data_IF_628778572078
#
_entry.id   IF_628778572078
#
_cell.length_a   1.000
_cell.length_b   1.000
_cell.length_c   1.000
_cell.angle_alpha   90.00
_cell.angle_beta   90.00
_cell.angle_gamma   90.00
#
_symmetry.space_group_name_H-M   'P 1'
#
loop_
_entity.id
_entity.type
_entity.pdbx_description
1 polymer ?
#
# COMPACT_ATOMS: atom_id res chain seq x y z
N UNK A 1 -9.00 15.99 -8.41
CA UNK A 1 -8.71 15.69 -7.13
C UNK A 1 -9.29 13.85 -7.65
N UNK A 2 -8.14 13.33 -7.02
CA UNK A 2 -8.52 11.77 -6.81
C UNK A 2 -8.76 11.64 -5.40
N UNK A 3 -10.48 12.10 -5.40
CA UNK A 3 -11.32 11.76 -4.49
C UNK A 3 -11.10 9.89 -4.22
N UNK A 4 -10.61 9.47 -3.35
CA UNK A 4 -10.87 7.79 -3.64
C UNK A 4 -12.05 7.73 -2.26
N UNK A 5 -12.87 6.39 -3.03
CA UNK A 5 -14.06 6.07 -2.75
C UNK A 5 -14.52 5.59 -0.93
N UNK A 6 -13.52 5.30 -0.76
CA UNK A 6 -13.46 4.35 0.76
C UNK A 6 -12.72 5.06 1.93
N UNK A 7 -12.99 5.38 2.63
CA UNK A 7 -12.67 6.38 3.84
C UNK A 7 -12.31 5.88 4.98
N UNK A 8 -11.54 5.13 5.65
CA UNK A 8 -11.42 3.91 6.53
C UNK A 8 -11.67 4.87 7.85
N UNK A 9 -13.11 4.77 8.33
CA UNK A 9 -13.59 5.65 9.18
C UNK A 9 -13.97 5.08 10.74
N UNK A 10 -13.53 3.94 11.19
CA UNK A 10 -13.96 3.21 12.20
C UNK A 10 -12.27 3.22 13.37
N UNK A 11 -12.99 3.84 14.36
CA UNK A 11 -12.12 4.34 15.81
C UNK A 11 -11.32 2.77 16.01
N UNK A 12 -12.10 1.96 15.86
CA UNK A 12 -11.86 0.23 15.97
C UNK A 12 -11.02 -0.06 15.23
N UNK A 13 -10.63 -0.01 13.69
CA UNK A 13 -9.75 0.07 12.66
C UNK A 13 -8.71 0.72 12.80
N UNK A 14 -8.78 2.00 13.30
CA UNK A 14 -7.33 2.49 13.69
C UNK A 14 -6.21 1.89 14.92
N UNK A 15 -7.53 1.65 16.03
CA UNK A 15 -7.23 0.68 16.79
C UNK A 15 -6.11 -0.58 16.64
N UNK A 16 -6.89 -1.33 15.46
CA UNK A 16 -6.02 -2.77 14.93
C UNK A 16 -4.68 -2.16 14.16
N UNK A 17 -5.08 -1.14 13.35
CA UNK A 17 -3.82 -0.20 12.73
C UNK A 17 -2.57 -0.37 13.93
N UNK A 18 -2.76 0.65 14.58
CA UNK A 18 -2.11 0.99 15.86
C UNK A 18 -1.57 -0.62 17.11
N UNK A 19 -1.99 -1.25 17.21
CA UNK A 19 -1.40 -2.67 17.48
C UNK A 19 -0.54 -3.13 16.52
N UNK A 20 -1.20 -3.26 15.06
CA UNK A 20 0.01 -3.92 14.20
C UNK A 20 0.76 -2.91 13.66
N UNK A 21 2.02 -3.05 14.77
CA UNK A 21 3.44 -2.49 14.40
C UNK A 21 4.25 -2.58 12.90
N UNK A 22 4.25 -3.52 12.66
CA UNK A 22 4.82 -3.76 11.23
C UNK A 22 4.67 -3.33 10.18
N UNK A 23 2.89 -3.33 10.11
CA UNK A 23 1.51 -2.67 8.93
C UNK A 23 2.05 -1.05 9.39
N UNK A 24 2.37 -0.89 10.77
CA UNK A 24 2.26 0.96 10.84
C UNK A 24 3.06 1.58 10.58
N UNK A 25 4.53 0.63 10.73
CA UNK A 25 5.91 1.24 10.14
C UNK A 25 5.84 1.70 8.70
N UNK A 26 5.50 0.64 8.21
CA UNK A 26 5.41 0.17 6.45
C UNK A 26 4.16 1.33 5.98
N UNK A 27 3.14 1.48 6.50
CA UNK A 27 2.36 2.77 6.03
C UNK A 27 3.35 4.13 6.44
N UNK A 28 3.76 4.50 7.44
CA UNK A 28 4.80 5.70 7.63
C UNK A 28 5.57 5.85 6.38
N UNK A 29 6.24 4.85 6.28
CA UNK A 29 7.13 4.57 5.23
C UNK A 29 7.11 4.78 4.01
N UNK A 30 5.79 4.22 3.69
CA UNK A 30 5.26 4.73 1.89
C UNK A 30 4.42 5.68 2.16
N UNK A 31 4.28 6.17 2.82
CA UNK A 31 3.31 7.74 2.95
C UNK A 31 3.59 9.18 3.86
N UNK A 32 4.98 8.97 3.87
CA UNK A 32 6.11 10.17 3.84
C UNK A 32 6.01 10.98 2.91
N UNK A 33 5.86 12.43 2.97
CA UNK A 33 5.88 13.30 1.55
C UNK A 33 6.93 13.19 1.45
N UNK A 34 7.50 13.35 0.29
CA UNK A 34 8.80 13.86 -0.24
C UNK A 34 9.47 15.42 0.70
N UNK A 35 9.25 16.39 0.41
CA UNK A 35 9.28 17.63 1.88
C UNK A 35 9.63 17.38 3.13
N UNK A 36 8.56 16.24 3.59
CA UNK A 36 8.64 15.99 5.41
C UNK A 36 9.62 15.19 5.20
N UNK A 37 10.24 14.07 4.21
CA UNK A 37 11.61 13.78 4.47
C UNK A 37 12.65 14.29 4.31
N UNK A 38 12.97 15.34 3.38
CA UNK A 38 13.82 15.94 3.16
C UNK A 38 13.86 16.97 4.68
N UNK A 39 12.88 18.03 4.62
CA UNK A 39 13.22 18.59 6.03
C UNK A 39 13.19 17.58 7.34
N UNK A 40 13.16 16.70 7.59
CA UNK A 40 13.40 15.78 8.87
C UNK A 40 14.75 15.35 8.90
N UNK A 41 15.47 15.26 7.93
CA UNK A 41 16.89 14.98 7.62
C UNK A 41 17.48 16.72 8.41
N UNK A 42 17.33 17.38 8.86
CA UNK A 42 17.38 18.74 8.79
C UNK A 42 17.30 18.82 10.33
N UNK A 43 16.25 18.40 11.12
CA UNK A 43 15.65 18.28 12.52
C UNK A 43 15.44 16.94 12.67
N UNK A 44 16.39 16.46 13.84
CA UNK A 44 16.15 15.43 14.32
C UNK A 44 15.51 15.59 15.37
N UNK A 45 14.69 15.32 15.83
CA UNK A 45 13.90 14.83 17.18
C UNK A 45 12.31 15.35 16.97
N UNK A 46 11.68 15.42 16.36
CA UNK A 46 10.10 15.78 16.08
C UNK A 46 9.83 14.03 16.58
N UNK A 47 9.14 14.04 17.87
CA UNK A 47 8.50 12.81 18.12
C UNK A 47 7.33 12.54 17.13
N UNK A 48 7.79 11.33 16.31
CA UNK A 48 7.35 10.46 15.83
C UNK A 48 5.65 10.21 16.45
N UNK A 49 4.52 10.88 15.87
CA UNK A 49 3.61 10.20 16.29
C UNK A 49 3.07 8.62 16.78
N UNK A 50 2.45 8.46 17.71
CA UNK A 50 2.50 6.96 18.11
C UNK A 50 1.38 6.32 16.92
N UNK A 51 0.68 6.91 16.46
CA UNK A 51 -0.54 6.88 15.19
C UNK A 51 -0.48 7.58 14.28
N UNK A 52 -0.74 6.86 13.56
CA UNK A 52 -1.18 7.16 11.85
C UNK A 52 -2.16 8.18 11.55
N UNK A 53 -2.04 9.18 10.52
CA UNK A 53 -2.69 10.35 9.63
C UNK A 53 -3.87 9.67 9.21
N UNK A 54 -5.15 10.25 9.12
CA UNK A 54 -6.10 9.45 8.51
C UNK A 54 -5.57 9.69 7.08
N UNK A 55 -4.84 10.62 6.40
CA UNK A 55 -4.37 11.02 5.20
C UNK A 55 -3.14 9.64 4.99
N UNK A 56 -2.58 9.40 5.64
CA UNK A 56 -1.83 8.13 6.03
C UNK A 56 -1.94 6.82 5.15
N UNK A 57 -3.57 6.92 6.14
CA UNK A 57 -4.58 5.65 6.24
C UNK A 57 -4.57 5.55 4.69
N UNK A 58 -5.49 6.75 4.59
CA UNK A 58 -5.75 6.91 3.07
C UNK A 58 -5.06 6.75 2.08
N UNK A 59 -4.12 7.20 1.89
CA UNK A 59 -2.66 7.21 1.18
C UNK A 59 -2.31 5.67 1.18
N UNK A 60 -2.28 4.61 1.82
CA UNK A 60 -1.66 3.42 1.92
C UNK A 60 -2.91 2.20 1.36
N UNK A 61 -4.09 2.63 2.11
CA UNK A 61 -5.44 1.69 1.43
C UNK A 61 -6.03 2.08 0.33
N UNK A 62 -5.58 3.10 -0.64
CA UNK A 62 -6.58 3.41 -1.30
C UNK A 62 -4.79 4.15 -2.48
N UNK A 63 -3.71 3.79 -2.64
CA UNK A 63 -2.40 4.02 -3.36
C UNK A 63 -1.87 2.64 -4.17
N UNK A 64 -0.76 2.84 -4.60
CA UNK A 64 -0.89 1.55 -5.49
C UNK A 64 -0.35 0.60 -4.62
N UNK A 65 0.09 -0.17 -3.26
CA UNK A 65 0.32 -0.83 -2.32
C UNK A 65 -1.12 -1.01 -1.80
N UNK A 66 -1.98 -0.67 -2.39
CA UNK A 66 -3.39 -1.22 -1.19
C UNK A 66 -3.84 -2.21 -1.30
N UNK A 67 -3.19 -3.53 -2.41
CA UNK A 67 -3.48 -4.76 -2.02
C UNK A 67 -2.40 -5.56 -1.24
N UNK A 68 -1.37 -5.00 -1.24
CA UNK A 68 -0.27 -5.41 0.18
C UNK A 68 -0.84 -5.00 1.12
N UNK A 69 -1.42 -3.57 1.89
CA UNK A 69 -1.38 -3.36 3.28
C UNK A 69 -3.00 -4.08 3.39
N UNK A 70 -3.91 -4.23 2.55
CA UNK A 70 -5.21 -4.89 2.40
C UNK A 70 -5.37 -6.17 3.10
N UNK A 71 -4.51 -6.72 2.12
CA UNK A 71 -4.19 -8.66 2.75
C UNK A 71 -4.21 -9.25 3.90
N UNK A 72 -2.85 -8.25 4.06
CA UNK A 72 -1.82 -8.64 5.18
C UNK A 72 -3.14 -7.77 6.77
N UNK A 73 -3.36 -6.80 6.57
CA UNK A 73 -4.71 -6.75 7.76
C UNK A 73 -6.19 -7.25 7.74
N UNK A 74 -6.54 -7.92 7.00
CA UNK A 74 -7.38 -8.74 6.83
C UNK A 74 -6.73 -10.11 7.43
N UNK A 75 -5.67 -10.45 7.34
CA UNK A 75 -5.24 -11.75 7.89
C UNK A 75 -5.19 -10.97 9.27
N UNK A 76 -4.31 -10.09 9.77
CA UNK A 76 -4.11 -9.84 10.94
C UNK A 76 -5.72 -9.56 11.55
N UNK A 77 -6.47 -9.14 11.00
CA UNK A 77 -8.23 -8.86 11.85
C UNK A 77 -8.66 -10.44 12.05
N UNK A 78 -8.68 -11.40 11.09
CA UNK A 78 -8.57 -12.61 11.62
C UNK A 78 -8.05 -13.38 12.61
N UNK A 79 -6.62 -12.97 12.65
CA UNK A 79 -5.97 -13.55 13.83
C UNK A 79 -6.92 -12.89 15.25
N UNK A 80 -6.63 -12.05 14.83
CA UNK A 80 -7.44 -10.92 16.47
C UNK A 80 -8.23 -10.97 16.62
N UNK A 81 -9.64 -11.29 15.90
CA UNK A 81 -11.29 -12.01 15.96
C UNK A 81 -10.97 -13.52 16.46
N UNK A 82 -10.00 -13.98 16.17
CA UNK A 82 -10.02 -15.70 16.54
C UNK A 82 -9.29 -15.39 18.27
N UNK A 83 -8.48 -14.62 18.48
CA UNK A 83 -8.33 -14.31 19.79
C UNK A 83 -9.11 -13.45 20.75
N UNK A 84 -9.96 -12.80 20.14
CA UNK A 84 -10.91 -12.27 20.73
C UNK A 84 -12.05 -12.78 21.72
N UNK A 85 -12.15 -14.20 20.45
CA UNK A 85 -13.47 -15.30 20.81
C UNK A 85 -13.25 -16.35 21.68
N UNK A 86 -11.32 -16.11 21.54
CA UNK A 86 -10.99 -17.61 22.64
C UNK A 86 -10.98 -17.17 23.96
N UNK A 87 -10.39 -15.60 24.05
CA UNK A 87 -10.51 -14.70 25.25
C UNK A 87 -12.10 -15.05 25.98
N UNK A 88 -12.63 -14.31 25.44
CA UNK A 88 -14.35 -14.67 25.71
C UNK A 88 -14.66 -15.54 25.87
N UNK A 89 -14.29 -16.92 25.06
CA UNK A 89 -14.19 -18.63 25.33
C UNK A 89 -13.87 -19.22 26.84
N UNK A 90 -12.84 -18.74 26.83
CA UNK A 90 -11.74 -19.07 28.42
C UNK A 90 -11.96 -17.97 29.41
N UNK A 91 -12.92 -17.01 29.75
CA UNK A 91 -13.17 -16.17 30.79
C UNK A 91 -14.04 -16.59 31.46
N UNK A 92 -14.40 -16.83 32.97
CA UNK A 92 -15.03 -17.30 32.98
C UNK A 92 -16.64 -16.67 33.64
N UNK A 93 -16.14 -14.92 33.35
CA UNK A 93 -17.51 -14.10 32.95
C UNK A 93 -18.05 -13.92 32.19
N UNK A 94 -17.68 -14.70 31.15
CA UNK A 94 -18.86 -14.64 29.63
C UNK A 94 -19.27 -16.23 29.47
N UNK A 95 -19.06 -16.84 30.38
CA UNK A 95 -19.65 -18.88 30.00
C UNK A 95 -20.74 -18.57 29.51
N UNK A 96 -21.97 -17.98 30.51
CA UNK A 96 -23.50 -17.63 30.61
C UNK A 96 -23.55 -17.51 28.84
N UNK A 97 -22.85 -16.89 28.37
CA UNK A 97 -23.10 -15.91 26.65
C UNK A 97 -22.78 -17.15 25.61
N UNK A 98 -23.75 -18.31 25.90
CA UNK A 98 -23.64 -19.66 24.81
C UNK A 98 -23.16 -19.19 23.53
N UNK A 99 -23.81 -18.28 22.91
CA UNK A 99 -23.69 -17.81 21.73
C UNK A 99 -23.29 -16.62 21.44
N UNK A 100 -22.61 -15.73 21.72
CA UNK A 100 -21.75 -14.87 21.56
C UNK A 100 -20.66 -15.25 20.27
N UNK A 101 -19.80 -16.00 20.45
CA UNK A 101 -18.90 -16.14 19.66
C UNK A 101 -19.07 -16.97 18.30
N UNK A 102 -20.40 -17.38 17.97
CA UNK A 102 -20.85 -17.83 16.78
C UNK A 102 -21.78 -16.43 16.07
N UNK A 103 -22.51 -15.73 16.95
CA UNK A 103 -23.28 -14.51 16.32
C UNK A 103 -22.26 -13.25 16.16
N UNK A 104 -21.32 -13.30 16.92
CA UNK A 104 -20.64 -11.84 17.15
C UNK A 104 -19.18 -12.05 16.14
N UNK A 105 -18.82 -12.90 16.65
CA UNK A 105 -17.49 -13.04 16.00
C UNK A 105 -17.50 -14.74 14.75
N UNK A 106 -18.63 -14.74 14.67
CA UNK A 106 -18.42 -15.94 13.42
C UNK A 106 -17.63 -17.13 13.46
N UNK A 107 -17.24 -17.58 14.88
CA UNK A 107 -15.50 -18.70 15.14
C UNK A 107 -16.28 -19.40 15.69
N UNK A 108 -16.64 -20.86 14.80
CA UNK A 108 -16.61 -22.17 15.44
C UNK A 108 -16.71 -22.56 16.57
N UNK A 109 -17.30 -23.13 17.36
CA UNK A 109 -16.73 -23.49 18.52
C UNK A 109 -15.99 -24.64 18.74
N UNK A 110 -15.99 -25.65 17.80
CA UNK A 110 -15.48 -26.32 17.38
C UNK A 110 -13.67 -26.22 16.90
N UNK A 111 -13.50 -24.94 16.66
CA UNK A 111 -12.10 -24.37 16.82
C UNK A 111 -11.84 -23.82 17.38
N UNK A 112 -12.49 -23.08 18.47
CA UNK A 112 -11.94 -22.25 19.44
C UNK A 112 -11.70 -23.78 20.34
N UNK A 113 -12.30 -25.37 20.79
CA UNK A 113 -12.04 -25.82 21.61
C UNK A 113 -11.02 -26.74 21.97
N UNK A 114 -10.38 -26.34 20.62
CA UNK A 114 -8.60 -26.96 19.42
C UNK A 114 -7.72 -25.86 20.00
N UNK A 115 -8.00 -24.27 19.83
CA UNK A 115 -7.27 -23.65 19.72
C UNK A 115 -6.39 -23.32 20.87
N UNK A 116 -5.03 -22.56 21.27
CA UNK A 116 -4.55 -22.32 22.11
C UNK A 116 -3.78 -21.02 21.78
N UNK A 117 -3.35 -20.00 22.87
CA UNK A 117 -2.96 -19.21 22.74
C UNK A 117 -1.83 -18.83 22.15
N UNK A 118 -0.77 -19.80 22.62
CA UNK A 118 0.00 -20.23 21.57
C UNK A 118 0.20 -20.54 20.24
N UNK A 119 -0.70 -20.99 19.76
CA UNK A 119 -0.81 -20.67 18.24
C UNK A 119 -1.11 -19.75 17.50
N UNK A 120 -2.24 -19.05 18.17
CA UNK A 120 -2.65 -17.54 17.88
C UNK A 120 -0.91 -16.69 18.03
N UNK A 121 -0.26 -16.67 18.89
CA UNK A 121 0.89 -16.21 19.17
C UNK A 121 2.31 -16.31 18.21
N UNK A 122 2.13 -17.84 17.62
CA UNK A 122 2.91 -18.18 16.29
C UNK A 122 2.66 -17.79 15.18
N UNK A 123 0.98 -17.74 15.21
CA UNK A 123 0.27 -17.51 13.69
C UNK A 123 0.49 -15.78 13.46
N UNK A 124 1.38 -14.95 14.39
CA UNK A 124 0.92 -13.54 14.86
C UNK A 124 2.77 -13.16 13.95
N UNK A 125 3.13 -13.93 14.88
CA UNK A 125 4.62 -14.52 14.41
C UNK A 125 5.19 -14.25 13.04
N UNK A 126 4.03 -15.52 12.29
CA UNK A 126 4.35 -16.27 10.99
C UNK A 126 4.12 -14.81 9.82
N UNK A 127 2.63 -14.06 10.72
CA UNK A 127 2.23 -13.49 10.03
C UNK A 127 3.44 -11.98 10.06
N UNK A 128 4.38 -11.87 10.62
CA UNK A 128 5.06 -10.20 10.48
C UNK A 128 6.13 -11.00 9.96
N UNK A 129 6.39 -12.12 9.88
CA UNK A 129 7.74 -12.21 9.08
C UNK A 129 7.55 -12.50 7.79
N UNK A 130 6.23 -13.35 7.29
CA UNK A 130 5.32 -12.75 5.85
C UNK A 130 5.28 -11.47 5.49
N UNK A 131 4.87 -10.55 6.49
CA UNK A 131 4.71 -8.91 6.38
C UNK A 131 6.24 -8.38 5.52
N UNK A 132 7.19 -8.72 6.38
CA UNK A 132 8.41 -8.19 6.41
C UNK A 132 8.83 -8.79 4.64
N UNK A 133 8.70 -10.25 4.24
CA UNK A 133 9.66 -10.51 3.15
C UNK A 133 8.38 -10.11 2.22
N UNK A 134 6.99 -10.40 2.33
CA UNK A 134 6.35 -9.66 0.96
C UNK A 134 6.54 -8.43 0.55
N UNK A 135 6.65 -7.39 1.93
CA UNK A 135 7.23 -6.18 1.57
C UNK A 135 8.18 -5.46 0.60
N UNK A 136 8.82 -6.13 1.37
CA UNK A 136 10.58 -6.36 0.77
C UNK A 136 10.56 -6.94 -0.65
N UNK A 137 9.67 -8.03 -1.08
CA UNK A 137 9.51 -8.16 -2.42
C UNK A 137 9.07 -6.99 -3.67
N UNK A 138 7.90 -6.79 -2.81
CA UNK A 138 7.42 -5.11 -3.34
C UNK A 138 8.20 -4.26 -3.82
N UNK A 139 9.12 -3.34 -2.43
CA UNK A 139 10.38 -2.97 -2.46
C UNK A 139 11.10 -2.97 -4.11
N UNK A 140 11.77 -4.50 -4.01
CA UNK A 140 12.33 -5.30 -5.17
C UNK A 140 11.89 -4.61 -6.16
N UNK A 141 10.48 -5.59 -6.51
CA UNK A 141 9.85 -4.80 -7.55
C UNK A 141 9.66 -3.44 -8.18
N UNK A 142 9.37 -2.32 -7.03
CA UNK A 142 9.07 -1.07 -7.28
C UNK A 142 10.23 -0.98 -7.98
N UNK A 143 11.58 -0.79 -7.47
CA UNK A 143 12.85 -0.11 -7.57
C UNK A 143 13.40 -0.86 -9.12
N UNK A 144 12.75 -2.45 -9.84
CA UNK A 144 12.94 -3.17 -11.00
C UNK A 144 12.26 -2.48 -11.98
N UNK A 145 11.06 -1.97 -11.56
CA UNK A 145 10.10 -1.15 -12.63
C UNK A 145 10.36 -0.07 -13.20
N UNK A 146 10.48 1.00 -12.01
CA UNK A 146 11.50 2.53 -11.99
C UNK A 146 12.45 2.26 -12.75
N UNK A 147 13.64 1.17 -13.26
CA UNK A 147 14.70 1.48 -13.29
C UNK A 147 14.34 0.60 -14.92
N UNK A 148 13.11 -0.25 -15.12
CA UNK A 148 12.82 -0.45 -16.69
C UNK A 148 12.13 0.40 -17.84
N UNK A 149 11.40 1.43 -16.29
CA UNK A 149 10.55 2.81 -17.27
C UNK A 149 11.74 3.67 -17.45
N UNK A 150 12.89 3.94 -16.93
CA UNK A 150 13.68 4.94 -17.17
C UNK A 150 14.65 4.12 -17.96
N UNK A 151 14.92 2.88 -18.57
CA UNK A 151 15.44 2.35 -19.35
C UNK A 151 14.65 2.78 -20.94
N UNK A 152 13.45 2.36 -20.57
CA UNK A 152 12.68 2.66 -22.06
C UNK A 152 12.51 4.25 -22.52
N UNK A 153 12.85 5.31 -21.42
CA UNK A 153 12.79 6.70 -21.65
C UNK A 153 14.19 6.39 -22.28
N UNK A 154 15.49 6.60 -22.06
CA UNK A 154 16.74 6.29 -22.60
C UNK A 154 16.40 5.61 -23.87
N UNK A 155 15.95 4.83 -24.09
CA UNK A 155 16.32 3.84 -25.38
C UNK A 155 15.17 4.39 -26.61
N UNK A 156 14.43 5.33 -26.19
CA UNK A 156 13.48 5.80 -27.37
C UNK A 156 14.07 7.95 -27.43
N UNK A 157 15.53 8.17 -26.90
CA UNK A 157 15.84 9.46 -26.75
C UNK A 157 15.14 10.42 -26.08
N UNK A 158 14.38 9.81 -25.79
CA UNK A 158 13.86 10.74 -24.63
C UNK A 158 14.82 10.84 -23.07
N UNK A 159 15.33 11.95 -23.03
CA UNK A 159 16.57 11.81 -21.80
C UNK A 159 15.91 12.74 -20.68
N UNK A 160 15.58 12.10 -19.31
CA UNK A 160 15.21 12.49 -18.39
C UNK A 160 17.01 13.24 -17.52
N UNK A 161 16.66 14.60 -16.89
CA UNK A 161 17.93 14.58 -15.98
C UNK A 161 17.84 14.11 -14.42
N UNK A 162 19.02 14.31 -14.01
CA UNK A 162 19.68 13.59 -12.94
C UNK A 162 18.37 14.14 -11.73
N UNK A 163 17.78 15.22 -12.15
CA UNK A 163 16.78 15.66 -10.93
C UNK A 163 15.40 14.85 -11.27
N UNK A 164 14.93 14.44 -12.27
CA UNK A 164 13.73 13.89 -12.89
C UNK A 164 14.15 12.65 -12.92
N UNK A 165 15.15 12.02 -12.81
CA UNK A 165 15.17 10.29 -12.55
C UNK A 165 15.28 9.92 -11.00
N UNK A 166 15.64 11.19 -10.36
CA UNK A 166 15.77 10.79 -8.84
C UNK A 166 14.01 11.24 -8.43
N UNK A 167 13.56 11.88 -8.84
CA UNK A 167 12.10 12.12 -8.68
C UNK A 167 10.99 11.23 -9.15
N UNK A 168 11.24 10.65 -10.17
CA UNK A 168 10.75 9.38 -10.69
C UNK A 168 11.03 8.04 -9.69
N UNK A 169 12.56 8.00 -9.27
CA UNK A 169 12.59 6.74 -8.16
C UNK A 169 11.65 7.17 -7.27
N UNK A 170 11.98 8.04 -6.36
CA UNK A 170 11.16 8.71 -5.01
C UNK A 170 10.11 8.09 -4.94
N UNK A 171 9.23 7.72 -3.59
CA UNK A 171 8.20 6.96 -3.76
C UNK A 171 7.25 8.53 -2.75
N UNK A 172 6.58 8.63 -3.56
CA UNK A 172 5.59 9.85 -3.31
C UNK A 172 3.67 9.46 -3.74
N UNK A 173 3.44 9.48 -2.23
CA UNK A 173 2.09 9.08 -1.89
C UNK A 173 1.03 9.86 -2.85
N UNK A 174 0.03 9.19 -3.21
CA UNK A 174 -1.28 9.61 -3.92
C UNK A 174 -1.80 10.95 -3.70
N UNK A 175 -1.56 11.40 -2.26
CA UNK A 175 -1.90 12.54 -1.69
C UNK A 175 -0.52 14.30 -2.54
N UNK A 176 0.03 13.31 -2.11
CA UNK A 176 1.58 14.37 -2.69
C UNK A 176 1.49 14.30 -4.00
N UNK A 177 1.33 13.18 -5.43
CA UNK A 177 0.81 13.28 -6.40
C UNK A 177 -0.40 14.34 -6.87
N UNK A 178 -1.29 14.32 -6.40
CA UNK A 178 -2.07 15.06 -6.56
C UNK A 178 -2.08 16.61 -5.96
N UNK A 179 -0.83 16.91 -4.90
CA UNK A 179 -1.20 18.39 -5.39
C UNK A 179 -0.03 18.68 -6.02
N UNK A 180 0.79 18.12 -6.69
CA UNK A 180 1.39 18.24 -7.45
C UNK A 180 0.89 18.61 -8.99
N UNK A 181 0.02 17.88 -9.35
CA UNK A 181 -0.71 18.25 -10.37
C UNK A 181 -1.45 19.49 -10.49
N UNK A 182 -2.28 20.29 -8.75
CA UNK A 182 -2.80 21.38 -9.09
C UNK A 182 -1.89 22.17 -9.09
N UNK A 183 -0.82 22.21 -8.49
CA UNK A 183 0.23 23.34 -8.47
C UNK A 183 0.95 23.37 -9.69
N UNK A 184 0.57 22.43 -10.46
CA UNK A 184 1.10 22.47 -11.85
C UNK A 184 0.41 23.09 -12.86
N UNK A 185 -1.07 22.99 -12.69
CA UNK A 185 -2.26 23.44 -13.36
C UNK A 185 -2.37 22.50 -14.24
N UNK A 186 -2.06 20.77 -14.11
CA UNK A 186 -2.28 19.56 -15.16
C UNK A 186 -3.50 18.87 -15.04
N UNK A 187 -4.09 18.62 -16.04
CA UNK A 187 -5.21 17.72 -15.98
C UNK A 187 -4.88 16.07 -15.51
N UNK A 188 -5.72 15.99 -14.89
CA UNK A 188 -5.24 14.71 -13.89
C UNK A 188 -5.37 13.86 -14.95
N UNK A 189 -4.80 12.48 -15.55
CA UNK A 189 -5.52 11.54 -16.53
C UNK A 189 -6.85 10.91 -15.65
N UNK A 190 -7.73 10.10 -16.59
CA UNK A 190 -8.77 9.63 -16.55
C UNK A 190 -7.98 8.02 -15.91
N UNK A 191 -8.23 8.16 -14.49
CA UNK A 191 -7.85 6.86 -14.53
C UNK A 191 -9.00 6.33 -13.01
N UNK A 192 -9.05 5.05 -13.37
CA UNK A 192 -9.51 3.97 -12.64
C UNK A 192 -9.60 3.96 -11.21
N UNK A 193 -10.41 5.32 -10.27
CA UNK A 193 -10.37 5.31 -8.97
C UNK A 193 -10.32 4.16 -8.05
N UNK A 194 -11.10 3.36 -8.45
CA UNK A 194 -11.38 2.36 -7.42
C UNK A 194 -10.50 1.19 -7.24
N UNK A 195 -9.40 1.39 -8.45
CA UNK A 195 -8.26 0.28 -8.32
C UNK A 195 -7.31 0.64 -8.84
N UNK A 196 -6.57 1.93 -7.99
CA UNK A 196 -5.41 2.51 -8.35
C UNK A 196 -3.97 1.55 -8.02
N UNK A 197 -3.55 1.07 -9.06
CA UNK A 197 -2.56 0.08 -9.43
C UNK A 197 -1.04 0.59 -9.65
N UNK A 198 -0.08 0.03 -9.51
CA UNK A 198 1.06 0.47 -9.82
C UNK A 198 1.38 0.93 -11.34
N UNK A 199 0.57 0.15 -12.14
CA UNK A 199 0.44 0.96 -13.62
C UNK A 199 0.42 2.34 -13.63
N UNK A 200 -1.01 2.77 -13.42
CA UNK A 200 -1.71 3.85 -12.59
C UNK A 200 -0.83 4.94 -12.37
N UNK A 201 -0.33 4.14 -10.61
CA UNK A 201 0.90 5.32 -10.33
C UNK A 201 1.96 6.08 -11.46
N UNK A 202 2.51 4.82 -11.93
CA UNK A 202 3.68 4.77 -12.96
C UNK A 202 3.41 6.23 -13.84
N UNK A 203 1.87 5.53 -14.54
CA UNK A 203 1.45 6.61 -15.50
C UNK A 203 1.59 7.98 -14.69
N UNK A 204 1.07 8.45 -13.17
CA UNK A 204 1.25 9.59 -12.81
C UNK A 204 2.40 10.44 -12.97
N UNK A 205 3.92 9.10 -12.68
CA UNK A 205 4.72 10.08 -12.34
C UNK A 205 5.36 10.28 -13.66
N UNK A 206 5.39 9.33 -14.83
CA UNK A 206 5.65 9.65 -16.22
C UNK A 206 5.10 10.81 -16.84
N UNK A 207 3.63 11.11 -16.40
CA UNK A 207 3.04 12.31 -16.87
C UNK A 207 3.95 13.83 -16.68
N UNK A 208 4.40 13.87 -15.42
CA UNK A 208 4.92 14.77 -14.61
C UNK A 208 6.63 14.34 -14.80
N UNK A 209 7.50 14.02 -15.03
CA UNK A 209 8.53 13.81 -15.71
C UNK A 209 8.41 13.89 -17.25
N UNK A 210 7.49 13.94 -17.62
CA UNK A 210 7.53 14.22 -19.40
C UNK A 210 7.25 15.55 -19.27
N UNK A 211 6.20 16.03 -18.86
CA UNK A 211 6.28 17.68 -18.79
C UNK A 211 7.62 18.65 -18.24
N UNK A 212 7.99 17.83 -17.08
CA UNK A 212 9.37 18.57 -16.84
C UNK A 212 10.03 18.69 -17.67
N UNK A 213 10.33 17.42 -18.42
CA UNK A 213 11.51 17.43 -19.82
C UNK A 213 10.95 17.74 -20.54
N UNK A 214 10.20 18.12 -21.22
CA UNK A 214 9.41 19.15 -22.26
C UNK A 214 9.80 20.82 -21.93
N UNK A 215 9.29 20.89 -20.94
CA UNK A 215 9.25 22.21 -20.55
C UNK A 215 11.02 23.01 -20.98
N UNK A 216 11.81 22.30 -20.12
CA UNK A 216 13.68 22.13 -19.97
C UNK A 216 13.76 22.19 -21.66
N UNK A 217 13.09 21.18 -22.38
CA UNK A 217 13.50 21.62 -24.32
C UNK A 217 13.18 22.37 -24.65
N UNK A 218 12.18 23.36 -23.93
CA UNK A 218 11.33 24.41 -24.30
C UNK A 218 10.40 23.82 -25.97
N UNK A 219 10.23 22.49 -25.11
CA UNK A 219 8.99 21.86 -26.58
C UNK A 219 7.06 21.83 -25.79
N UNK A 220 6.24 22.02 -26.56
CA UNK A 220 4.91 22.33 -26.31
C UNK A 220 4.82 20.73 -25.35
N UNK A 221 4.23 21.07 -24.28
CA UNK A 221 3.81 20.47 -23.23
C UNK A 221 2.07 19.91 -22.71
N UNK A 222 1.31 20.07 -23.98
CA UNK A 222 0.14 19.67 -23.99
C UNK A 222 -0.06 19.08 -23.33
N UNK A 223 -1.55 17.94 -23.27
CA UNK A 223 -1.95 17.22 -22.62
C UNK A 223 -1.56 16.25 -23.81
N UNK A 224 -1.89 16.28 -25.41
CA UNK A 224 -1.72 14.96 -26.32
C UNK A 224 -0.45 15.44 -26.47
N UNK A 225 0.53 15.74 -26.11
CA UNK A 225 2.29 16.02 -26.11
C UNK A 225 2.43 15.17 -25.26
N UNK A 226 2.20 15.12 -23.95
CA UNK A 226 2.67 14.03 -22.88
C UNK A 226 1.88 12.92 -23.12
N UNK A 227 0.90 12.41 -23.59
CA UNK A 227 0.24 11.39 -24.29
C UNK A 227 1.19 10.52 -25.06
N UNK A 228 1.30 11.32 -25.95
CA UNK A 228 2.35 11.19 -27.02
C UNK A 228 3.43 10.49 -26.30
N UNK A 229 4.47 11.33 -25.47
CA UNK A 229 5.73 10.37 -25.30
C UNK A 229 5.04 9.03 -23.80
N UNK A 230 4.02 9.46 -23.77
CA UNK A 230 3.87 8.69 -22.52
C UNK A 230 3.50 6.89 -23.35
N UNK A 231 3.13 6.90 -24.44
CA UNK A 231 3.10 5.91 -25.15
C UNK A 231 4.43 4.69 -25.57
N UNK A 232 5.58 5.74 -25.15
CA UNK A 232 6.87 4.97 -25.02
C UNK A 232 7.20 3.74 -23.89
N UNK A 233 6.01 4.14 -23.44
CA UNK A 233 6.82 3.21 -22.15
C UNK A 233 5.27 2.27 -21.71
N UNK A 234 4.33 2.32 -22.73
CA UNK A 234 3.01 1.94 -22.29
C UNK A 234 3.10 0.17 -22.63
N UNK A 235 4.25 -0.43 -23.24
CA UNK A 235 4.37 -1.70 -23.34
C UNK A 235 4.94 -1.95 -21.89
N UNK A 236 5.71 -1.62 -21.29
CA UNK A 236 6.08 -1.74 -19.99
C UNK A 236 5.31 -1.69 -18.90
N UNK A 237 5.00 -0.42 -18.86
CA UNK A 237 3.12 -0.16 -17.92
C UNK A 237 2.29 -1.73 -17.42
N UNK A 238 2.04 -2.28 -19.11
CA UNK A 238 1.27 -3.22 -19.11
C UNK A 238 2.19 -4.79 -18.54
N UNK A 239 2.96 -4.73 -18.80
CA UNK A 239 3.99 -5.78 -17.86
C UNK A 239 4.37 -5.42 -16.84
N UNK A 240 4.20 -4.13 -16.11
CA UNK A 240 4.21 -4.13 -14.38
C UNK A 240 3.01 -4.66 -14.02
N UNK A 241 1.91 -4.16 -14.31
CA UNK A 241 0.53 -4.32 -14.25
C UNK A 241 0.07 -6.02 -13.98
N UNK A 242 0.73 -6.83 -15.02
CA UNK A 242 1.07 -8.50 -15.21
C UNK A 242 1.40 -8.80 -14.05
N UNK A 243 2.65 -8.11 -13.42
CA UNK A 243 3.58 -8.41 -12.27
C UNK A 243 2.77 -8.44 -11.19
N UNK A 244 2.69 -6.91 -11.13
CA UNK A 244 1.83 -6.83 -10.13
C UNK A 244 0.85 -7.69 -9.35
N UNK A 245 -0.44 -7.77 -10.15
CA UNK A 245 -1.18 -8.95 -9.93
C UNK A 245 -0.43 -10.26 -10.02
N UNK A 246 0.45 -10.78 -10.22
CA UNK A 246 1.19 -12.27 -10.01
C UNK A 246 1.48 -12.13 -8.42
N UNK A 247 2.40 -11.42 -8.27
CA UNK A 247 2.83 -10.87 -7.47
C UNK A 247 1.98 -11.13 -5.51
N UNK A 248 0.68 -9.82 -6.17
CA UNK A 248 -0.65 -9.99 -5.19
C UNK A 248 -1.14 -11.26 -5.10
N UNK A 249 -1.57 -11.85 -5.78
CA UNK A 249 -2.29 -12.94 -5.70
C UNK A 249 -1.13 -14.31 -5.36
N UNK A 250 -0.02 -14.67 -5.38
CA UNK A 250 1.26 -15.38 -5.04
C UNK A 250 0.71 -15.18 -3.47
N UNK A 251 1.19 -14.08 -2.82
CA UNK A 251 1.27 -13.75 -1.23
C UNK A 251 -0.17 -13.76 -0.67
N UNK A 252 -1.70 -13.06 -1.30
CA UNK A 252 -2.60 -13.54 -1.23
C UNK A 252 -2.92 -15.48 -0.82
N UNK A 253 -2.59 -16.07 -1.80
CA UNK A 253 -2.60 -17.13 -1.14
C UNK A 253 -1.69 -17.81 -0.45
N UNK A 254 -0.40 -17.43 -0.33
CA UNK A 254 0.07 -17.65 1.37
C UNK A 254 -0.09 -17.39 2.39
N UNK A 255 -0.95 -16.07 2.37
CA UNK A 255 -1.49 -15.84 4.02
C UNK A 255 -2.72 -16.05 4.04
N UNK A 256 -3.87 -16.85 2.96
CA UNK A 256 -4.83 -17.26 3.12
C UNK A 256 -4.37 -18.73 3.27
N UNK A 257 -3.77 -19.43 3.00
CA UNK A 257 -3.50 -20.65 3.60
C UNK A 257 -2.72 -20.88 5.27
N UNK A 258 -2.04 -19.55 5.60
CA UNK A 258 -1.81 -19.53 6.90
C UNK A 258 -2.95 -19.04 7.86
N UNK A 259 -3.89 -19.00 7.63
CA UNK A 259 -4.89 -18.80 8.16
C UNK A 259 -5.77 -20.33 8.46
N UNK A 260 -5.77 -20.69 6.89
CA UNK A 260 -6.76 -21.94 6.41
C UNK A 260 -6.27 -23.50 7.49
N UNK A 261 -4.75 -23.23 7.59
CA UNK A 261 -4.17 -24.33 8.26
C UNK A 261 -4.22 -24.48 10.01
N UNK A 262 -5.62 -23.41 10.16
CA UNK A 262 -6.08 -23.52 11.77
C UNK A 262 -7.60 -23.67 11.43
N UNK A 263 -8.42 -23.38 10.49
CA UNK A 263 -9.56 -23.45 10.31
C UNK A 263 -10.31 -24.79 10.08
N UNK A 264 -9.38 -25.84 9.55
CA UNK A 264 -9.84 -27.07 8.98
C UNK A 264 -8.55 -28.28 9.87
#
# INVERSE_FOLDING_TARGET
MLELSNHFTGTYAKNILADYKVISDYIRQQTAWVKETIQAEHEIQALIPSLLTDLQINDALNGPLQSFFKMHLKTYAAITKMDAALTIAKEDFFKDSEHINEKVFEVPQKILDKLEFSTLKELRNQLDEKTKEHFSQWESHIKNWSELLLAEFAKNDFRLTDMEIQDFIINQPVSELNDRFIHLQLALPKLNKSHFDFQQYFTIKAMLSIQSALNRMQQSSTEKDIEQHLKIIHSALKTINKAEKELAQTQEKILQDLIKNIIY
#
